data_IF_623070973384
#
_entry.id   IF_623070973384
#
_cell.length_a   1.000
_cell.length_b   1.000
_cell.length_c   1.000
_cell.angle_alpha   90.00
_cell.angle_beta   90.00
_cell.angle_gamma   90.00
#
_symmetry.space_group_name_H-M   'P 1'
#
loop_
_entity.id
_entity.type
_entity.pdbx_description
1 polymer ?
#
# COMPACT_ATOMS: atom_id res chain seq x y z
N UNK A 1 -6.46 8.72 -7.62
CA UNK A 1 -6.06 7.98 -6.39
C UNK A 1 -4.45 8.18 -6.22
N UNK A 2 -3.92 8.83 -4.81
CA UNK A 2 -2.63 8.73 -4.73
C UNK A 2 -2.56 7.23 -4.09
N UNK A 3 -0.78 7.01 -4.19
CA UNK A 3 -0.64 5.41 -3.60
C UNK A 3 -0.91 5.44 -2.08
N UNK A 4 -1.28 6.58 -1.16
CA UNK A 4 -1.53 5.82 0.25
C UNK A 4 -2.81 5.90 0.13
N UNK A 5 -3.76 6.44 -0.60
CA UNK A 5 -5.66 6.30 -0.58
C UNK A 5 -5.50 4.80 -1.22
N UNK A 6 -5.11 4.40 -1.96
CA UNK A 6 -5.05 3.37 -2.66
C UNK A 6 -4.74 2.26 -1.46
N UNK A 7 -3.20 2.55 -0.97
CA UNK A 7 -2.70 1.63 0.09
C UNK A 7 -4.19 1.31 1.21
N UNK A 8 -4.74 2.30 1.61
CA UNK A 8 -6.19 2.25 2.15
C UNK A 8 -7.22 1.75 1.50
N UNK A 9 -7.15 1.87 1.20
CA UNK A 9 -8.55 1.37 0.08
C UNK A 9 -8.54 -0.60 0.51
N UNK A 10 -7.48 -0.62 -0.08
CA UNK A 10 -7.14 -2.53 0.01
C UNK A 10 -7.09 -3.24 1.09
N UNK A 11 -6.73 -2.15 2.11
CA UNK A 11 -6.99 -2.56 3.55
C UNK A 11 -7.85 -2.69 4.36
N UNK A 12 -8.73 -1.44 4.11
CA UNK A 12 -10.04 -1.00 4.45
C UNK A 12 -11.08 -2.79 4.17
N UNK A 13 -10.93 -2.99 2.74
CA UNK A 13 -11.64 -3.89 1.96
C UNK A 13 -11.10 -5.40 2.71
N UNK A 14 -9.53 -5.93 2.75
CA UNK A 14 -9.10 -6.72 3.03
C UNK A 14 -9.29 -7.04 4.95
N UNK A 15 -10.02 -5.60 5.36
CA UNK A 15 -9.65 -5.89 7.28
C UNK A 15 -8.85 -6.66 7.64
N UNK A 16 -7.61 -6.75 7.37
CA UNK A 16 -6.43 -7.12 7.63
C UNK A 16 -5.07 -6.71 7.69
N UNK A 17 -4.03 -6.73 8.25
CA UNK A 17 -2.86 -6.47 8.09
C UNK A 17 -1.87 -7.35 7.00
N UNK A 18 -1.11 -6.26 5.57
CA UNK A 18 -1.13 -6.98 4.87
C UNK A 18 0.51 -6.98 4.58
N UNK A 19 1.46 -7.45 3.84
CA UNK A 19 2.74 -7.55 3.29
C UNK A 19 2.83 -6.53 2.70
N UNK A 20 4.01 -5.57 2.19
CA UNK A 20 4.27 -4.70 1.39
C UNK A 20 4.01 -5.01 0.12
N UNK A 21 4.52 -6.48 -0.45
CA UNK A 21 4.60 -7.15 -1.29
C UNK A 21 3.04 -7.05 -1.85
N UNK A 22 2.13 -7.81 -1.41
CA UNK A 22 0.63 -8.29 -1.21
C UNK A 22 -0.39 -7.02 -1.76
N UNK A 23 0.45 -6.15 -1.14
CA UNK A 23 -0.23 -4.59 -1.47
C UNK A 23 -0.27 -3.94 -2.53
N UNK A 24 1.23 -4.11 -3.12
CA UNK A 24 1.77 -3.64 -4.22
C UNK A 24 1.35 -4.46 -5.49
N UNK A 25 0.89 -5.81 -5.20
CA UNK A 25 0.20 -6.59 -6.35
C UNK A 25 -0.98 -6.58 -6.26
N UNK A 26 -1.78 -6.22 -5.21
CA UNK A 26 -3.44 -5.93 -5.22
C UNK A 26 -3.69 -4.32 -6.34
N UNK A 27 -2.85 -3.28 -5.68
CA UNK A 27 -2.91 -2.66 -5.87
C UNK A 27 -2.72 -2.42 -7.47
N UNK A 28 -1.48 -3.20 -8.22
CA UNK A 28 -1.15 -3.46 -9.38
C UNK A 28 -2.34 -4.08 -10.38
N UNK A 29 -2.40 -5.11 -10.17
CA UNK A 29 -3.92 -6.27 -10.62
C UNK A 29 -5.26 -5.43 -10.92
N UNK A 30 -5.58 -4.57 -9.57
CA UNK A 30 -6.72 -3.87 -9.43
C UNK A 30 -6.85 -2.60 -9.78
N UNK A 31 -5.43 -2.21 -10.71
CA UNK A 31 -4.83 -0.55 -11.38
C UNK A 31 -5.74 0.20 -10.35
N UNK A 32 -5.52 0.26 -9.18
CA UNK A 32 -5.87 1.38 -8.41
C UNK A 32 -4.80 2.90 -8.28
N UNK A 33 -3.88 2.19 -8.69
CA UNK A 33 -2.98 3.49 -8.50
C UNK A 33 -1.68 3.81 -10.31
N UNK A 34 -1.38 4.33 -10.29
CA UNK A 34 -0.98 4.75 -12.05
C UNK A 34 0.64 5.40 -11.66
N UNK A 35 1.86 4.78 -11.18
CA UNK A 35 2.91 5.60 -11.09
C UNK A 35 3.34 6.25 -11.73
N UNK A 36 3.68 7.77 -11.90
CA UNK A 36 4.48 8.61 -13.44
C UNK A 36 5.12 7.84 -13.98
N UNK A 37 6.05 7.07 -13.24
CA UNK A 37 7.44 6.02 -14.26
C UNK A 37 6.35 5.52 -15.19
N UNK A 38 5.19 4.62 -15.40
CA UNK A 38 4.76 4.23 -15.48
C UNK A 38 5.00 2.74 -15.61
N UNK A 39 6.06 2.50 -14.65
CA UNK A 39 6.08 1.09 -14.09
C UNK A 39 5.67 0.39 -13.19
N UNK A 40 5.34 -1.15 -13.11
CA UNK A 40 4.24 -1.30 -11.77
C UNK A 40 4.87 -0.97 -10.35
N UNK A 41 4.17 -0.55 -9.47
CA UNK A 41 4.21 -0.32 -8.07
C UNK A 41 5.12 -1.34 -7.44
N UNK A 42 6.23 -1.41 -6.80
CA UNK A 42 7.16 -2.04 -5.76
C UNK A 42 6.96 -2.26 -4.43
N UNK A 43 7.38 -3.54 -3.55
CA UNK A 43 6.95 -3.62 -2.45
C UNK A 43 7.66 -2.29 -1.26
N UNK A 44 9.26 -1.69 -2.06
CA UNK A 44 9.63 -0.88 -1.21
C UNK A 44 9.18 0.09 -1.28
N UNK A 45 8.08 0.78 -2.64
CA UNK A 45 7.28 1.80 -2.38
C UNK A 45 6.46 2.06 -1.49
N UNK A 46 5.45 1.11 -1.25
CA UNK A 46 3.94 0.72 -0.60
C UNK A 46 5.13 0.88 1.07
N UNK A 47 6.05 0.34 1.46
CA UNK A 47 6.90 0.20 2.80
C UNK A 47 7.48 1.73 2.67
N UNK A 48 8.03 2.52 1.89
CA UNK A 48 8.71 3.73 2.04
C UNK A 48 7.33 4.52 2.26
N UNK A 49 5.86 4.13 1.42
CA UNK A 49 4.71 5.66 1.83
C UNK A 49 4.30 5.11 2.60
N UNK A 50 3.91 3.81 3.32
CA UNK A 50 3.38 3.93 4.88
C UNK A 50 4.46 4.31 6.17
N UNK A 51 5.40 3.93 5.79
CA UNK A 51 6.62 5.27 6.69
C UNK A 51 6.24 6.49 6.88
N UNK A 52 5.70 7.39 5.83
CA UNK A 52 5.52 8.89 5.27
C UNK A 52 4.22 8.69 6.27
N UNK A 53 3.91 7.89 5.94
CA UNK A 53 2.42 8.64 6.93
C UNK A 53 1.60 7.51 8.04
N UNK A 54 2.76 7.64 9.20
CA UNK A 54 2.21 6.79 10.44
C UNK A 54 1.18 7.57 11.25
N UNK A 55 0.53 8.05 10.73
CA UNK A 55 -0.86 8.69 11.33
C UNK A 55 -2.55 7.70 10.45
N UNK A 56 -1.77 6.99 9.60
CA UNK A 56 -2.57 6.31 8.85
C UNK A 56 -2.51 4.89 8.43
N UNK A 57 -0.89 4.65 9.01
CA UNK A 57 -0.68 3.43 8.86
C UNK A 57 0.47 3.10 9.87
N UNK A 58 0.05 1.52 10.06
CA UNK A 58 0.66 1.35 11.64
C UNK A 58 1.81 -0.25 10.86
N UNK A 59 2.79 0.03 10.85
CA UNK A 59 4.12 -1.36 10.82
C UNK A 59 4.50 -1.90 11.32
N UNK A 60 4.24 -3.25 11.52
CA UNK A 60 4.50 -4.57 12.44
C UNK A 60 5.56 -5.15 11.82
N UNK A 61 6.39 -5.16 11.85
CA UNK A 61 7.59 -5.83 10.95
C UNK A 61 7.61 -5.69 9.51
N UNK A 62 7.03 -7.10 8.84
CA UNK A 62 6.55 -6.76 7.25
C UNK A 62 5.22 -6.25 6.99
N UNK A 63 4.31 -6.33 8.14
CA UNK A 63 2.91 -6.56 7.96
C UNK A 63 2.99 -4.31 7.53
N UNK A 64 1.69 -4.14 7.27
CA UNK A 64 0.98 -2.73 7.22
C UNK A 64 -0.28 -3.07 7.47
N UNK A 65 -1.02 -1.91 8.52
CA UNK A 65 -2.18 -1.89 9.19
C UNK A 65 -2.68 -0.51 8.66
N UNK A 66 -4.40 -0.80 8.24
CA UNK A 66 -4.80 0.68 8.43
C UNK A 66 -5.23 1.34 9.72
N UNK A 67 -5.24 2.64 10.54
CA UNK A 67 -5.33 2.79 11.30
C UNK A 67 -6.41 3.39 11.85
#
# INVERSE_FOLDING_TARGET
MTLHEAMADVLRECGAPMKSRDLADLINVRRLYRPKSGKPLGASQVSARARRYPQLFEREGELIRLL
#
